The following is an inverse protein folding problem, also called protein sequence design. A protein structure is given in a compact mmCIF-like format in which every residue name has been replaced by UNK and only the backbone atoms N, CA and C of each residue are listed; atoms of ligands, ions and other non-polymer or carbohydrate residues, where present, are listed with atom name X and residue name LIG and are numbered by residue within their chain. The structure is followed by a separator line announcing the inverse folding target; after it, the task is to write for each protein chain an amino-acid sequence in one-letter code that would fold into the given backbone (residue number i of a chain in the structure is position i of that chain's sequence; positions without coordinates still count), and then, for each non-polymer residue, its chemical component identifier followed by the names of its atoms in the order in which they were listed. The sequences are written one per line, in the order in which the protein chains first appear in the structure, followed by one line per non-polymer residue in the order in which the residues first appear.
data_IF_349856764281
#
_entry.id   IF_349856764281
#
_cell.length_a   1.000
_cell.length_b   1.000
_cell.length_c   1.000
_cell.angle_alpha   90.00
_cell.angle_beta   90.00
_cell.angle_gamma   90.00
#
_symmetry.space_group_name_H-M   'P 1'
#
loop_
_entity.id
_entity.type
_entity.pdbx_description
1 polymer ?
#
# COMPACT_ATOMS: atom_id res chain seq x y z
N UNK A 1 -5.15 3.17 16.46
CA UNK A 1 -4.26 4.12 16.97
C UNK A 1 -5.28 4.90 17.76
N UNK A 2 -6.58 5.16 18.13
CA UNK A 2 -7.12 5.88 18.99
C UNK A 2 -7.34 5.04 19.97
N UNK A 3 -7.27 3.37 19.77
CA UNK A 3 -8.06 2.84 20.80
C UNK A 3 -6.39 2.59 21.57
N UNK A 4 -5.37 2.69 21.87
CA UNK A 4 -4.15 3.02 22.00
C UNK A 4 -3.41 4.23 22.50
N UNK A 5 -3.69 5.38 21.89
CA UNK A 5 -3.38 6.22 22.08
C UNK A 5 -4.24 7.64 22.57
N UNK A 6 -3.91 8.15 23.05
CA UNK A 6 -4.66 9.64 23.96
C UNK A 6 -3.16 10.48 23.68
N UNK A 7 -4.07 11.64 24.37
CA UNK A 7 -3.11 12.83 24.82
C UNK A 7 -2.20 12.56 25.63
N UNK A 8 -1.00 13.04 24.75
CA UNK A 8 0.08 12.97 25.26
C UNK A 8 1.39 11.42 25.22
N UNK A 9 0.35 10.59 24.00
CA UNK A 9 0.82 9.91 23.89
C UNK A 9 1.88 9.88 21.83
N UNK A 10 2.65 8.81 22.14
CA UNK A 10 3.91 8.75 20.97
C UNK A 10 3.34 8.01 20.15
N UNK A 11 3.33 8.27 18.38
CA UNK A 11 3.74 7.03 17.55
C UNK A 11 5.23 7.33 17.00
N UNK A 12 5.52 6.51 16.01
CA UNK A 12 6.48 6.68 15.46
C UNK A 12 5.97 5.77 14.08
N UNK A 13 5.56 6.53 12.59
CA UNK A 13 5.26 6.12 11.79
C UNK A 13 6.28 6.40 10.15
N UNK A 14 5.75 5.48 9.72
CA UNK A 14 6.66 5.53 8.62
C UNK A 14 6.64 6.55 7.56
N UNK A 15 7.14 7.55 6.72
CA UNK A 15 6.77 8.47 5.89
C UNK A 15 5.99 8.45 4.68
N UNK A 16 6.13 7.25 4.09
CA UNK A 16 5.58 6.68 3.31
C UNK A 16 4.01 5.93 3.25
N UNK A 17 3.50 6.10 4.33
CA UNK A 17 2.26 5.77 3.88
C UNK A 17 1.30 6.01 3.56
N UNK A 18 0.17 5.57 3.08
CA UNK A 18 -1.03 5.58 2.48
C UNK A 18 -1.71 7.38 2.53
N UNK A 19 -1.81 8.38 1.96
CA UNK A 19 -1.91 9.72 2.09
C UNK A 19 -2.99 10.03 3.51
N UNK A 20 -4.03 9.56 3.25
CA UNK A 20 -5.29 9.66 4.43
C UNK A 20 -4.41 9.19 5.64
N UNK A 21 -3.59 8.21 5.51
CA UNK A 21 -3.31 7.69 6.82
C UNK A 21 -2.33 9.01 7.50
N UNK A 22 -1.33 9.75 6.49
CA UNK A 22 -0.55 10.51 6.71
C UNK A 22 -1.56 11.75 7.56
N UNK A 23 -2.58 12.38 6.56
CA UNK A 23 -3.30 13.38 7.18
C UNK A 23 -3.81 12.87 8.33
N UNK A 24 -4.59 12.42 8.31
CA UNK A 24 -4.63 11.19 9.90
C UNK A 24 -3.71 11.73 11.32
N UNK A 25 -2.71 11.21 10.85
CA UNK A 25 -1.52 11.46 11.93
C UNK A 25 -0.98 12.77 11.94
N UNK A 26 -1.05 13.56 11.02
CA UNK A 26 -0.55 15.48 11.17
C UNK A 26 -1.58 16.50 11.58
N UNK A 27 -2.97 16.11 11.52
CA UNK A 27 -3.87 16.60 11.79
C UNK A 27 -4.61 15.66 12.83
N UNK A 28 -5.72 15.44 12.59
CA UNK A 28 -6.57 14.75 14.07
C UNK A 28 -5.75 13.91 15.14
N UNK A 29 -4.72 13.37 14.88
CA UNK A 29 -4.01 13.21 15.97
C UNK A 29 -3.29 14.08 16.47
N UNK A 30 -2.66 14.78 16.01
CA UNK A 30 -1.78 16.13 16.73
C UNK A 30 -2.91 16.61 17.32
N UNK A 31 -4.13 17.33 17.10
CA UNK A 31 -5.26 18.03 17.47
C UNK A 31 -5.63 17.28 18.84
N UNK A 32 -5.38 15.99 18.87
CA UNK A 32 -5.85 14.89 20.14
C UNK A 32 -4.75 15.30 21.30
N UNK A 33 -3.68 15.79 20.73
CA UNK A 33 -2.50 15.73 21.56
C UNK A 33 -1.44 14.59 21.35
N UNK A 34 -1.71 13.92 20.26
CA UNK A 34 -0.82 12.37 20.04
C UNK A 34 0.65 13.08 18.74
N UNK A 35 1.56 12.60 19.50
CA UNK A 35 2.52 13.04 18.56
C UNK A 35 3.35 12.19 17.64
N UNK A 36 3.72 12.75 16.80
CA UNK A 36 4.29 11.50 15.79
C UNK A 36 5.77 12.01 14.96
N UNK A 37 6.40 10.85 15.72
CA UNK A 37 7.74 11.41 14.57
C UNK A 37 7.89 10.68 13.23
N UNK A 38 7.96 10.51 12.05
CA UNK A 38 8.23 10.10 10.82
C UNK A 38 9.62 10.05 10.32
N UNK A 39 9.72 8.89 10.03
CA UNK A 39 10.93 8.28 9.67
C UNK A 39 11.23 7.49 8.58
N UNK A 40 11.96 7.34 7.44
CA UNK A 40 12.06 6.62 6.18
C UNK A 40 12.73 5.04 6.35
N UNK A 41 11.91 4.14 5.89
CA UNK A 41 11.78 2.95 5.85
C UNK A 41 13.07 2.57 5.41
N UNK A 42 13.86 3.01 4.33
CA UNK A 42 15.03 2.87 3.96
C UNK A 42 16.34 2.88 4.72
N UNK A 43 15.61 3.66 5.83
CA UNK A 43 17.23 3.82 6.90
C UNK A 43 16.66 2.57 7.98
N UNK A 44 17.85 1.14 8.14
CA UNK A 44 18.00 0.45 9.01
C UNK A 44 18.01 1.17 10.19
N UNK A 45 17.19 0.78 11.47
CA UNK A 45 17.05 1.33 13.01
C UNK A 45 15.87 2.37 13.04
N UNK A 46 15.87 3.18 12.06
CA UNK A 46 15.44 4.63 12.04
C UNK A 46 14.07 4.30 12.97
N UNK A 47 13.47 2.87 12.71
CA UNK A 47 12.33 2.86 13.55
C UNK A 47 12.58 2.97 15.11
N UNK A 48 13.50 1.93 15.28
CA UNK A 48 13.98 2.06 17.12
C UNK A 48 14.43 3.04 17.12
N UNK A 49 15.14 4.12 16.39
CA UNK A 49 15.95 5.39 17.26
C UNK A 49 14.99 6.33 17.14
N UNK A 50 13.96 6.25 17.09
CA UNK A 50 12.71 7.01 17.35
C UNK A 50 11.79 6.53 18.06
N UNK A 51 11.69 5.44 18.91
CA UNK A 51 11.21 5.07 19.75
C UNK A 51 11.85 5.84 21.02
N UNK A 52 10.71 6.45 21.93
CA UNK A 52 10.77 7.09 23.52
C UNK A 52 10.08 5.79 24.05
N UNK A 53 11.26 5.73 25.39
CA UNK A 53 10.51 4.35 25.91
C UNK A 53 9.66 4.77 26.92
N UNK A 54 8.70 4.75 27.41
CA UNK A 54 6.99 4.62 27.90
C UNK A 54 6.13 5.96 27.74
N UNK A 55 6.71 6.38 26.60
CA UNK A 55 5.73 7.60 25.90
C UNK A 55 5.20 7.21 24.41
N UNK A 56 6.23 6.28 23.80
CA UNK A 56 5.82 5.52 22.05
C UNK A 56 4.70 4.83 22.57
N UNK A 57 3.96 4.55 21.85
CA UNK A 57 2.77 3.37 21.99
C UNK A 57 2.68 2.42 20.92
N UNK A 58 2.72 3.27 19.49
CA UNK A 58 2.63 2.61 18.18
C UNK A 58 4.02 2.40 17.31
N UNK A 59 4.47 1.71 16.81
CA UNK A 59 5.11 1.54 15.79
C UNK A 59 4.36 0.79 14.28
N UNK A 60 4.40 2.53 13.21
CA UNK A 60 3.44 2.18 12.17
C UNK A 60 4.54 1.78 10.77
N UNK A 61 4.16 0.43 10.12
CA UNK A 61 4.37 0.69 8.62
C UNK A 61 3.48 0.47 8.08
N UNK A 62 3.61 0.29 6.43
CA UNK A 62 3.17 -0.08 5.31
C UNK A 62 4.24 -0.78 4.51
N UNK A 63 3.91 -2.00 4.24
CA UNK A 63 4.70 -2.93 3.40
C UNK A 63 4.35 -3.84 2.35
N UNK A 64 4.66 -3.88 0.78
CA UNK A 64 5.06 -3.02 0.28
C UNK A 64 4.09 -1.51 0.48
N UNK A 65 4.73 -0.40 0.40
CA UNK A 65 4.30 1.20 0.51
C UNK A 65 3.81 1.89 -0.77
N UNK A 66 3.07 2.28 -1.07
CA UNK A 66 2.15 3.51 -1.75
C UNK A 66 2.89 4.62 -2.28
N UNK A 67 3.47 5.52 -3.25
CA UNK A 67 2.96 4.31 -4.24
C UNK A 67 4.13 3.65 -5.04
N UNK A 68 5.58 4.20 -4.59
CA UNK A 68 6.97 3.14 -5.09
C UNK A 68 6.55 1.62 -5.15
N UNK A 69 6.06 1.30 -4.07
CA UNK A 69 6.36 -0.09 -3.59
C UNK A 69 7.88 -0.06 -2.80
N UNK A 70 7.84 0.51 -2.09
CA UNK A 70 8.92 0.05 -0.88
C UNK A 70 8.56 -0.65 -0.10
N UNK A 71 9.61 -1.68 0.56
CA UNK A 71 9.73 -2.74 1.49
C UNK A 71 10.07 -2.39 2.82
N UNK A 72 9.14 -2.55 3.91
CA UNK A 72 9.86 -2.29 5.03
C UNK A 72 10.37 -3.34 5.49
N UNK A 73 11.37 -3.41 6.56
CA UNK A 73 12.18 -5.12 7.28
C UNK A 73 11.35 -5.28 8.04
N UNK A 74 10.18 -6.22 7.82
CA UNK A 74 9.61 -6.79 8.88
C UNK A 74 10.24 -7.52 10.28
N UNK A 75 11.13 -8.23 10.09
CA UNK A 75 12.39 -8.85 11.33
C UNK A 75 12.76 -7.65 12.01
N UNK A 76 13.34 -6.39 11.42
CA UNK A 76 13.70 -4.97 12.37
C UNK A 76 12.46 -4.51 12.76
N UNK A 77 11.36 -4.52 12.17
CA UNK A 77 10.46 -4.07 12.84
C UNK A 77 9.43 -4.61 14.17
N UNK A 78 9.24 -5.86 14.07
CA UNK A 78 8.94 -7.13 14.88
C UNK A 78 10.22 -7.58 15.96
N UNK A 79 11.20 -7.11 16.01
CA UNK A 79 12.41 -6.91 17.10
C UNK A 79 11.94 -5.53 17.69
N UNK A 80 11.45 -4.47 17.30
CA UNK A 80 11.18 -3.33 17.87
C UNK A 80 10.22 -3.97 19.79
N UNK A 81 10.81 -3.02 20.77
CA UNK A 81 10.32 -4.12 22.19
C UNK A 81 9.83 -2.51 22.94
N UNK A 82 8.55 -2.36 23.39
CA UNK A 82 8.20 -1.45 24.27
C UNK A 82 6.48 -0.93 23.53
N UNK A 83 6.85 -0.63 22.76
CA UNK A 83 5.16 0.00 22.12
C UNK A 83 4.49 -1.17 20.80
N UNK A 84 3.32 -1.48 20.36
CA UNK A 84 3.05 -2.06 19.92
C UNK A 84 2.87 -1.64 18.25
N UNK A 85 3.82 -3.12 17.63
CA UNK A 85 3.91 -2.92 15.68
C UNK A 85 2.62 -2.84 15.23
N UNK A 86 2.92 -1.77 14.67
CA UNK A 86 1.30 -1.90 13.59
C UNK A 86 1.84 -2.06 11.80
N UNK A 87 1.04 -3.26 11.02
CA UNK A 87 1.89 -3.43 9.68
C UNK A 87 0.46 -3.27 8.84
N UNK A 88 0.30 -2.09 7.74
CA UNK A 88 -0.44 -2.53 6.77
C UNK A 88 -0.11 -2.94 5.95
N UNK A 89 -0.79 -4.19 5.87
CA UNK A 89 -0.04 -5.25 4.89
C UNK A 89 -1.46 -5.03 3.87
N UNK A 90 -2.00 -3.83 3.03
CA UNK A 90 -3.04 -3.87 2.14
C UNK A 90 -2.67 -4.60 0.51
N UNK A 91 -1.15 -4.31 0.25
CA UNK A 91 -1.16 -4.16 -0.79
C UNK A 91 -0.16 -5.55 -1.14
N UNK A 92 -0.04 -5.95 -0.10
CA UNK A 92 0.43 -7.52 -0.05
C UNK A 92 -0.33 -8.51 -0.01
N UNK A 93 -1.79 -8.45 1.05
CA UNK A 93 -2.47 -9.40 1.20
C UNK A 93 -2.26 -10.11 2.00
N UNK A 94 -2.77 -11.24 2.52
CA UNK A 94 -2.34 -12.23 3.50
C UNK A 94 -1.47 -13.33 2.69
N UNK A 95 -1.89 -13.46 1.18
CA UNK A 95 -1.62 -14.31 0.41
C UNK A 95 0.08 -14.11 0.25
N UNK A 96 0.32 -12.59 0.15
CA UNK A 96 1.53 -12.67 0.22
C UNK A 96 2.90 -12.33 0.83
N UNK A 97 1.79 -11.89 2.03
CA UNK A 97 3.01 -11.74 3.07
C UNK A 97 2.01 -11.42 4.60
N UNK A 98 2.61 -12.25 5.82
CA UNK A 98 2.61 -12.19 7.04
C UNK A 98 3.52 -11.91 7.82
N UNK A 99 2.69 -10.01 8.34
CA UNK A 99 3.63 -9.37 9.55
C UNK A 99 3.73 -10.37 10.40
N UNK A 100 2.06 -10.92 11.09
CA UNK A 100 2.40 -11.65 12.48
C UNK A 100 3.44 -12.51 12.67
N UNK A 101 3.97 -13.43 11.27
CA UNK A 101 4.94 -14.50 11.27
C UNK A 101 6.59 -14.02 11.92
N UNK A 102 6.84 -12.19 11.74
CA UNK A 102 8.04 -11.69 11.98
C UNK A 102 8.05 -11.11 13.24
N UNK A 103 6.90 -11.08 14.36
CA UNK A 103 6.68 -10.67 15.81
C UNK A 103 6.10 -9.39 15.60
N UNK A 104 4.78 -8.93 15.08
CA UNK A 104 4.08 -7.83 14.66
C UNK A 104 3.41 -7.70 15.21
N UNK A 105 2.85 -7.28 16.08
CA UNK A 105 1.83 -7.28 17.39
C UNK A 105 0.40 -7.28 16.42
N UNK A 106 0.08 -6.04 15.18
CA UNK A 106 -0.89 -5.76 14.69
C UNK A 106 -0.70 -6.05 13.35
N UNK A 107 -1.62 -7.04 12.53
CA UNK A 107 -1.97 -6.66 10.58
C UNK A 107 -2.91 -5.64 10.63
N UNK A 108 -3.09 -4.55 9.73
CA UNK A 108 -4.52 -4.16 9.42
C UNK A 108 -4.61 -4.09 7.63
N UNK A 109 -5.33 -4.30 6.93
CA UNK A 109 -5.64 -4.49 5.60
C UNK A 109 -7.06 -3.57 5.32
N UNK A 110 -6.98 -2.70 4.10
CA UNK A 110 -8.32 -2.15 3.41
C UNK A 110 -8.50 -3.20 2.76
N UNK A 111 -9.85 -4.07 3.27
CA UNK A 111 -10.66 -5.37 2.61
C UNK A 111 -10.97 -5.05 1.71
N UNK A 112 -11.44 -3.49 1.42
CA UNK A 112 -12.13 -2.97 0.20
C UNK A 112 -11.18 -3.38 -1.44
N UNK A 113 -9.65 -3.66 -0.99
CA UNK A 113 -8.82 -4.09 -2.10
C UNK A 113 -8.87 -5.61 -2.65
N UNK A 114 -8.02 -6.17 -2.26
CA UNK A 114 -7.18 -7.86 -2.59
C UNK A 114 -8.18 -8.59 -2.22
N UNK A 115 -8.65 -8.45 -0.95
CA UNK A 115 -9.21 -9.07 -0.10
C UNK A 115 -10.86 -9.56 -0.35
N UNK A 116 -11.56 -8.35 -0.14
CA UNK A 116 -12.75 -8.12 -1.09
C UNK A 116 -12.55 -8.50 -3.23
N UNK A 117 -12.44 -8.00 -3.46
CA UNK A 117 -11.33 -7.87 -4.64
C UNK A 117 -12.68 -7.78 -5.83
N UNK A 118 -13.36 -7.33 -5.44
CA UNK A 118 -14.92 -7.10 -6.60
C UNK A 118 -15.26 -5.73 -6.65
N UNK A 119 -14.75 -4.59 -6.25
CA UNK A 119 -14.60 -3.27 -6.65
C UNK A 119 -16.56 -2.64 -5.76
N UNK A 120 -16.76 -3.32 -4.94
CA UNK A 120 -18.02 -3.31 -4.39
C UNK A 120 -18.86 -3.21 -2.69
N UNK A 121 -17.50 -3.17 -2.14
CA UNK A 121 -17.38 -2.85 -0.69
C UNK A 121 -16.34 -2.24 -0.05
N UNK A 122 -16.82 -1.57 1.02
CA UNK A 122 -16.13 -0.82 1.65
C UNK A 122 -15.74 -1.05 3.24
N UNK A 123 -14.53 -2.13 3.32
CA UNK A 123 -14.15 -2.88 4.52
C UNK A 123 -12.78 -2.63 5.56
N UNK A 124 -12.29 -3.27 6.51
CA UNK A 124 -11.45 -2.73 6.93
C UNK A 124 -11.21 -4.57 7.81
N UNK A 125 -10.22 -4.75 7.69
CA UNK A 125 -9.38 -5.40 8.66
C UNK A 125 -8.46 -6.24 9.28
N UNK A 126 -8.53 -5.90 10.86
CA UNK A 126 -7.74 -6.40 11.87
C UNK A 126 -7.55 -7.56 12.33
N UNK A 127 -6.26 -8.01 12.26
CA UNK A 127 -5.52 -9.39 12.90
C UNK A 127 -4.71 -9.13 13.74
N UNK A 128 -4.02 -10.01 15.07
CA UNK A 128 -3.41 -9.69 16.13
C UNK A 128 -3.79 -10.49 17.60
N UNK A 129 -3.34 -10.58 18.28
CA UNK A 129 -3.33 -11.05 19.92
C UNK A 129 -4.99 -10.70 20.60
N UNK A 130 -5.42 -11.83 21.09
CA UNK A 130 -7.15 -11.56 21.43
C UNK A 130 -6.96 -10.16 22.06
N UNK A 131 -6.70 -9.93 23.35
CA UNK A 131 -6.10 -9.04 23.90
C UNK A 131 -6.26 -7.42 23.15
N UNK A 132 -5.53 -7.59 22.47
CA UNK A 132 -5.44 -6.52 21.47
C UNK A 132 -6.71 -6.24 20.40
N UNK A 133 -7.24 -7.24 19.77
CA UNK A 133 -7.96 -6.87 19.28
C UNK A 133 -9.49 -6.69 19.67
N UNK A 134 -9.68 -7.30 21.22
CA UNK A 134 -11.07 -6.93 22.12
C UNK A 134 -10.67 -5.47 22.51
N UNK A 135 -9.40 -4.84 22.63
CA UNK A 135 -9.71 -3.72 23.28
C UNK A 135 -9.75 -2.41 21.88
N UNK A 136 -9.60 -2.53 20.59
CA UNK A 136 -9.77 -2.21 19.56
C UNK A 136 -11.24 -2.48 19.38
N UNK A 137 -11.66 -3.14 19.41
CA UNK A 137 -13.39 -3.86 19.44
C UNK A 137 -14.45 -3.04 20.22
N UNK A 138 -13.60 -3.46 21.50
CA UNK A 138 -14.61 -1.89 22.70
C UNK A 138 -14.70 -0.70 22.14
N UNK A 139 -13.13 -0.27 21.79
CA UNK A 139 -13.05 1.16 20.90
C UNK A 139 -14.21 1.59 19.73
N UNK A 140 -14.22 0.53 18.69
CA UNK A 140 -15.24 0.59 17.42
C UNK A 140 -16.28 0.67 17.80
N UNK A 141 -16.55 -0.54 18.82
CA UNK A 141 -18.49 -0.12 19.22
C UNK A 141 -18.82 0.99 19.26
N UNK A 142 -18.14 1.55 20.68
CA UNK A 142 -18.15 3.10 20.70
C UNK A 142 -18.11 4.13 19.95
N UNK A 143 -17.49 4.12 19.03
CA UNK A 143 -17.31 4.92 17.65
C UNK A 143 -18.03 4.48 16.17
N UNK A 144 -18.79 3.49 16.55
CA UNK A 144 -19.84 3.04 15.31
C UNK A 144 -18.71 2.86 14.29
N UNK A 145 -17.43 2.28 14.11
CA UNK A 145 -16.96 2.22 12.96
C UNK A 145 -16.97 0.51 12.82
N UNK A 146 -18.23 -0.22 12.85
CA UNK A 146 -18.65 -1.06 11.93
C UNK A 146 -18.71 -1.52 10.78
N UNK A 147 -18.94 -2.81 9.92
CA UNK A 147 -19.17 -2.42 8.79
C UNK A 147 -20.75 -2.99 8.60
N UNK A 148 -21.02 -2.73 7.05
CA UNK A 148 -23.00 -3.01 6.91
C UNK A 148 -22.37 -4.39 6.95
N UNK A 149 -23.81 -5.34 7.19
CA UNK A 149 -23.71 -6.56 7.26
C UNK A 149 -23.23 -7.23 5.44
N UNK A 150 -24.06 -5.64 4.89
CA UNK A 150 -23.75 -5.81 3.32
C UNK A 150 -22.80 -6.69 2.67
N UNK A 151 -21.84 -5.20 3.24
CA UNK A 151 -20.56 -4.94 3.14
C UNK A 151 -19.65 -6.22 3.05
N UNK A 152 -19.41 -7.01 4.79
CA UNK A 152 -19.58 -7.74 5.34
C UNK A 152 -19.52 -9.22 4.53
N UNK A 153 -20.81 -9.48 4.08
CA UNK A 153 -21.45 -10.74 2.90
C UNK A 153 -20.85 -10.32 1.56
N UNK A 154 -19.97 -9.53 1.05
CA UNK A 154 -19.50 -8.81 -0.01
C UNK A 154 -18.22 -8.73 0.14
N UNK A 155 -17.47 -8.87 1.10
CA UNK A 155 -16.28 -9.96 1.59
C UNK A 155 -16.28 -10.74 1.67
N UNK A 156 -16.74 -11.62 2.88
CA UNK A 156 -17.14 -13.09 2.48
C UNK A 156 -17.10 -13.80 1.02
N UNK A 157 -17.64 -13.62 0.64
CA UNK A 157 -17.60 -13.77 -1.16
C UNK A 157 -16.45 -13.70 -1.72
N UNK A 158 -15.64 -12.30 -1.54
CA UNK A 158 -14.82 -12.24 -2.01
C UNK A 158 -13.57 -12.76 -1.49
N UNK A 159 -13.34 -13.28 -0.34
CA UNK A 159 -12.46 -14.05 0.11
C UNK A 159 -12.12 -15.41 -0.35
N UNK A 160 -13.52 -16.28 -1.00
CA UNK A 160 -13.28 -17.43 -1.65
C UNK A 160 -12.83 -17.33 -2.67
N UNK A 161 -12.51 -16.29 -3.65
CA UNK A 161 -11.27 -16.55 -4.84
C UNK A 161 -10.28 -15.58 -4.35
N UNK A 162 -10.15 -15.08 -3.58
CA UNK A 162 -8.83 -14.50 -3.48
C UNK A 162 -7.81 -14.81 -3.79
N UNK A 163 -6.97 -16.63 -3.52
CA UNK A 163 -6.47 -17.07 -3.85
C UNK A 163 -5.83 -17.22 -5.08
N UNK A 164 -6.98 -17.32 -6.03
CA UNK A 164 -6.88 -17.72 -7.59
C UNK A 164 -7.16 -15.88 -8.39
N UNK A 165 -7.49 -15.04 -7.68
CA UNK A 165 -7.40 -13.98 -8.36
C UNK A 165 -5.90 -12.92 -7.97
N UNK A 166 -5.57 -13.32 -6.55
CA UNK A 166 -4.06 -12.94 -6.20
C UNK A 166 -3.07 -13.20 -6.78
N UNK A 167 -3.20 -14.51 -6.95
CA UNK A 167 -2.17 -15.10 -8.16
C UNK A 167 -2.34 -14.73 -9.49
N UNK A 168 -3.11 -14.91 -9.99
CA UNK A 168 -3.15 -14.43 -11.64
C UNK A 168 -2.79 -12.93 -11.55
N UNK A 169 -3.64 -11.85 -10.99
CA UNK A 169 -2.82 -10.81 -11.12
C UNK A 169 -1.35 -10.27 -10.12
N UNK A 170 -0.83 -11.08 -10.11
CA UNK A 170 0.58 -11.25 -9.29
C UNK A 170 1.23 -11.60 -10.44
N UNK A 171 0.95 -12.59 -11.13
CA UNK A 171 1.92 -13.18 -12.43
C UNK A 171 1.77 -11.98 -13.54
N UNK A 172 0.23 -11.79 -14.10
CA UNK A 172 0.19 -10.72 -15.09
C UNK A 172 0.93 -9.33 -14.64
N UNK A 173 0.71 -9.17 -13.31
CA UNK A 173 1.61 -7.59 -12.65
C UNK A 173 3.17 -7.69 -13.19
N UNK A 174 3.97 -8.91 -12.51
CA UNK A 174 5.31 -9.26 -12.98
C UNK A 174 5.75 -9.48 -14.66
N UNK A 175 5.04 -9.58 -15.32
CA UNK A 175 4.75 -9.79 -17.02
C UNK A 175 4.93 -8.59 -17.72
N UNK A 176 3.72 -7.81 -17.45
CA UNK A 176 4.08 -6.34 -17.28
C UNK A 176 4.77 -5.55 -17.09
N UNK A 177 5.62 -5.39 -16.03
CA UNK A 177 6.74 -4.79 -15.25
C UNK A 177 7.70 -5.45 -15.98
N UNK A 178 8.09 -6.40 -16.51
CA UNK A 178 9.21 -6.72 -17.34
C UNK A 178 9.36 -6.37 -18.46
N UNK A 179 7.87 -6.32 -19.37
CA UNK A 179 8.00 -5.62 -20.80
C UNK A 179 8.15 -4.61 -20.52
N UNK A 180 8.14 -3.53 -19.61
CA UNK A 180 7.62 -2.16 -19.74
C UNK A 180 9.57 -1.63 -19.14
N UNK A 181 10.44 -2.66 -18.69
CA UNK A 181 11.82 -2.86 -18.43
C UNK A 181 12.00 -2.70 -20.17
N UNK A 182 13.35 -1.14 -19.62
CA UNK A 182 14.07 -1.03 -21.07
C UNK A 182 12.99 -0.64 -22.48
N UNK A 183 12.24 0.06 -21.65
CA UNK A 183 11.13 0.30 -22.94
C UNK A 183 11.47 2.20 -22.86
N UNK A 184 11.82 2.52 -24.19
CA UNK A 184 12.92 3.58 -24.61
C UNK A 184 11.50 4.86 -23.98
N UNK A 185 10.56 4.94 -23.80
CA UNK A 185 9.53 5.67 -23.04
C UNK A 185 9.38 5.93 -21.50
N UNK A 186 9.95 4.91 -21.20
CA UNK A 186 9.80 4.31 -19.55
C UNK A 186 11.23 4.45 -18.48
N UNK A 187 11.33 5.22 -17.71
CA UNK A 187 12.25 5.73 -16.84
C UNK A 187 12.44 4.79 -16.03
N UNK A 188 11.69 4.24 -15.15
CA UNK A 188 11.99 3.10 -14.21
C UNK A 188 10.61 2.43 -14.09
N UNK A 189 10.70 1.26 -13.55
CA UNK A 189 9.09 0.23 -13.35
C UNK A 189 9.60 -0.13 -11.88
N UNK A 190 8.46 -0.02 -11.00
CA UNK A 190 8.96 -0.35 -9.59
C UNK A 190 7.99 -1.77 -9.30
N UNK A 191 8.37 -2.80 -8.92
CA UNK A 191 7.82 -4.08 -8.25
C UNK A 191 8.44 -4.90 -7.64
N UNK A 192 8.49 -5.60 -6.62
CA UNK A 192 9.43 -5.56 -5.64
C UNK A 192 9.93 -6.69 -5.86
N UNK A 193 9.50 -7.98 -7.02
CA UNK A 193 10.01 -9.07 -7.54
C UNK A 193 10.54 -8.63 -8.99
N UNK A 194 11.58 -7.59 -9.68
CA UNK A 194 11.70 -7.45 -9.94
C UNK A 194 13.12 -6.96 -9.96
N UNK A 195 13.90 -7.89 -10.50
CA UNK A 195 15.84 -7.69 -9.91
C UNK A 195 16.26 -6.25 -9.77
N UNK A 196 15.60 -5.68 -10.48
CA UNK A 196 16.06 -3.98 -10.18
C UNK A 196 15.70 -3.27 -9.55
N UNK A 197 14.86 -4.09 -8.59
CA UNK A 197 14.26 -2.58 -7.06
C UNK A 197 14.81 -3.35 -6.12
N UNK A 198 15.23 -2.49 -5.87
CA UNK A 198 16.60 -1.69 -4.86
C UNK A 198 16.31 -2.43 -3.34
N UNK A 199 14.99 -3.32 -3.36
CA UNK A 199 14.81 -4.07 -2.03
C UNK A 199 14.37 -5.59 -2.38
N UNK A 200 14.78 -5.48 -3.97
CA UNK A 200 14.14 -7.10 -4.30
C UNK A 200 14.62 -8.61 -2.98
N UNK A 201 15.84 -8.13 -2.78
CA UNK A 201 16.38 -9.42 -1.89
C UNK A 201 15.34 -9.70 -1.09
N UNK A 202 15.48 -8.73 0.11
CA UNK A 202 14.38 -8.14 1.10
C UNK A 202 13.63 -8.52 0.63
N UNK A 203 12.34 -8.13 0.23
CA UNK A 203 11.07 -8.83 -0.61
C UNK A 203 11.18 -10.35 -0.83
N UNK A 204 12.38 -10.93 -1.54
CA UNK A 204 12.40 -12.42 -1.17
C UNK A 204 12.17 -13.06 -0.65
N UNK A 205 12.68 -12.49 0.51
CA UNK A 205 13.11 -13.24 2.06
C UNK A 205 11.81 -12.99 2.60
N UNK A 206 11.29 -12.19 3.09
CA UNK A 206 9.89 -11.91 3.33
C UNK A 206 8.54 -11.92 2.60
N UNK A 207 8.73 -12.16 1.50
CA UNK A 207 7.11 -11.55 0.89
C UNK A 207 7.24 -13.09 0.09
N UNK A 208 5.96 -14.21 -0.45
CA UNK A 208 5.52 -15.21 -1.25
C UNK A 208 5.22 -14.48 -2.71
N UNK A 209 4.44 -13.56 -2.90
CA UNK A 209 4.07 -12.79 -3.66
C UNK A 209 4.45 -11.32 -3.75
N UNK A 210 4.42 -11.09 -5.32
CA UNK A 210 5.68 -9.60 -5.25
C UNK A 210 4.46 -8.85 -5.45
N UNK A 211 3.14 -8.96 -5.46
CA UNK A 211 1.89 -7.58 -5.54
C UNK A 211 1.08 -8.01 -7.15
N UNK A 212 0.37 -6.82 -6.84
CA UNK A 212 -0.56 -7.20 -7.79
C UNK A 212 -0.84 -5.35 -8.61
N UNK A 213 0.11 -4.86 -7.88
CA UNK A 213 0.20 -3.34 -8.40
C UNK A 213 1.58 -3.08 -8.85
N UNK A 214 1.91 -2.23 -10.26
CA UNK A 214 3.19 -2.05 -10.34
C UNK A 214 3.00 0.09 -10.28
N UNK A 215 4.07 0.35 -10.26
CA UNK A 215 4.58 1.75 -10.32
C UNK A 215 5.58 1.84 -11.74
N UNK A 216 5.08 2.63 -12.50
CA UNK A 216 5.96 3.07 -13.96
C UNK A 216 6.19 4.27 -13.85
N UNK A 217 7.17 5.18 -14.31
CA UNK A 217 7.63 6.15 -14.52
C UNK A 217 7.79 6.50 -15.65
N UNK A 218 6.99 7.61 -16.51
CA UNK A 218 7.53 7.87 -17.72
C UNK A 218 8.18 9.00 -18.10
N UNK A 219 8.79 9.28 -19.29
CA UNK A 219 9.13 10.42 -19.84
C UNK A 219 8.65 11.46 -19.86
N UNK A 220 8.74 12.59 -20.06
CA UNK A 220 7.95 14.04 -20.43
C UNK A 220 6.72 14.40 -19.35
N UNK A 221 6.57 14.07 -17.83
CA UNK A 221 6.16 14.14 -17.03
C UNK A 221 4.82 14.17 -16.97
N UNK A 222 4.02 15.30 -16.87
CA UNK A 222 2.52 15.36 -16.64
C UNK A 222 1.49 15.07 -17.78
N UNK A 223 2.43 15.87 -18.90
CA UNK A 223 1.36 15.88 -20.07
C UNK A 223 1.96 14.19 -21.00
N UNK A 224 2.62 13.41 -20.61
CA UNK A 224 3.29 12.32 -21.42
C UNK A 224 2.12 11.41 -20.04
N UNK A 225 1.93 11.43 -19.17
CA UNK A 225 1.40 10.51 -18.50
C UNK A 225 -0.28 10.89 -18.98
N UNK A 226 -1.17 12.09 -19.28
CA UNK A 226 -2.20 12.40 -19.64
C UNK A 226 -2.33 12.20 -21.13
N UNK A 227 -1.61 12.09 -21.55
CA UNK A 227 -1.77 11.62 -23.49
C UNK A 227 -1.36 9.96 -23.13
N UNK A 228 -0.84 9.44 -22.81
CA UNK A 228 -0.71 7.91 -22.45
C UNK A 228 -1.96 7.25 -22.40
N UNK A 229 -2.43 7.86 -20.35
CA UNK A 229 -3.72 7.15 -20.24
C UNK A 229 -4.91 7.46 -20.73
N UNK A 230 -4.56 8.91 -22.14
CA UNK A 230 -5.84 9.31 -22.78
C UNK A 230 -6.26 8.15 -24.01
N UNK A 231 -5.14 6.83 -24.38
CA UNK A 231 -4.62 6.56 -25.69
C UNK A 231 -4.95 4.69 -25.25
N UNK A 232 -5.34 4.75 -23.39
CA UNK A 232 -5.29 3.16 -23.37
C UNK A 232 -7.32 3.07 -23.92
N UNK A 233 -7.29 1.76 -24.15
CA UNK A 233 -8.43 0.81 -24.45
C UNK A 233 -8.72 0.06 -23.42
N UNK A 234 -7.99 -0.86 -22.57
CA UNK A 234 -8.64 -1.67 -21.67
C UNK A 234 -8.57 -1.29 -20.53
N UNK A 235 -7.33 -0.87 -19.93
CA UNK A 235 -7.31 -0.44 -18.87
C UNK A 235 -8.29 1.22 -18.88
N UNK A 236 -8.58 1.24 -16.71
CA UNK A 236 -9.81 2.61 -16.62
C UNK A 236 -8.85 2.95 -16.00
N UNK A 237 -9.19 4.54 -16.07
CA UNK A 237 -8.50 5.32 -14.77
C UNK A 237 -9.30 5.18 -13.38
N UNK A 238 -9.11 5.20 -12.60
CA UNK A 238 -9.54 4.85 -11.22
C UNK A 238 -8.26 5.01 -10.09
N UNK A 239 -9.13 5.32 -8.67
CA UNK A 239 -7.51 5.19 -7.71
C UNK A 239 -7.51 4.92 -7.27
N UNK A 240 -8.75 3.81 -6.98
CA UNK A 240 -8.65 2.05 -6.42
C UNK A 240 -7.56 0.99 -6.73
N UNK A 241 -7.62 -0.40 -6.11
CA UNK A 241 -6.73 -1.26 -6.58
C UNK A 241 -7.48 -2.76 -5.85
N UNK A 242 -6.78 -3.29 -6.69
CA UNK A 242 -6.95 -4.88 -6.63
C UNK A 242 -8.31 -5.53 -6.48
N UNK A 243 -9.09 -5.16 -7.26
CA UNK A 243 -10.33 -5.33 -8.12
C UNK A 243 -9.88 -6.37 -9.33
N UNK A 244 -11.09 -6.85 -10.17
CA UNK A 244 -11.04 -7.41 -11.51
C UNK A 244 -10.34 -6.97 -12.66
N UNK A 245 -10.58 -5.44 -12.50
CA UNK A 245 -10.45 -4.52 -13.30
C UNK A 245 -9.26 -3.64 -13.73
N UNK A 246 -8.23 -3.76 -14.24
CA UNK A 246 -6.48 -3.14 -14.72
C UNK A 246 -7.14 -1.90 -14.45
N UNK A 247 -6.83 -1.09 -13.49
CA UNK A 247 -6.75 0.45 -13.09
C UNK A 247 -5.80 1.12 -12.94
N UNK A 248 -5.80 2.67 -13.66
CA UNK A 248 -4.15 3.72 -13.49
C UNK A 248 -5.07 4.48 -12.74
N UNK A 249 -3.89 5.23 -11.99
CA UNK A 249 -4.30 6.63 -11.36
C UNK A 249 -2.91 7.10 -11.82
N UNK A 250 -2.99 8.78 -11.69
CA UNK A 250 -1.55 9.52 -11.46
C UNK A 250 -1.49 9.83 -10.31
N UNK A 251 -0.52 9.50 -9.27
CA UNK A 251 -0.41 9.70 -7.80
C UNK A 251 -0.62 11.16 -7.10
N UNK A 252 0.31 12.02 -8.04
CA UNK A 252 0.24 13.37 -7.80
C UNK A 252 -1.04 14.61 -7.94
N UNK A 253 -2.05 13.86 -8.94
CA UNK A 253 -3.22 14.13 -8.97
C UNK A 253 -4.19 14.07 -8.23
N UNK A 254 -4.25 12.92 -7.83
CA UNK A 254 -5.32 11.54 -6.99
C UNK A 254 -4.95 11.27 -6.13
N UNK A 255 -4.47 10.61 -5.64
CA UNK A 255 -4.21 9.67 -4.35
C UNK A 255 -3.21 10.76 -3.33
N UNK A 256 -2.57 11.51 -4.51
CA UNK A 256 -1.72 12.02 -2.63
C UNK A 256 -1.90 13.64 -2.92
N UNK A 257 -3.07 13.97 -3.97
CA UNK A 257 -3.45 15.43 -3.98
C UNK A 257 -3.15 16.37 -2.83
N UNK A 258 -3.70 16.04 -1.09
CA UNK A 258 -3.59 16.70 -0.40
C UNK A 258 -2.19 16.88 0.35
N UNK A 259 -0.78 16.83 -0.21
CA UNK A 259 0.54 16.42 0.71
C UNK A 259 0.89 17.51 -0.51
N UNK A 260 1.85 18.18 0.49
CA UNK A 260 2.90 18.93 -0.10
C UNK A 260 3.89 18.67 -1.25
N UNK A 261 4.19 19.33 -2.14
CA UNK A 261 5.04 19.04 -2.98
C UNK A 261 6.55 18.69 -2.06
N UNK A 262 7.09 19.04 -0.98
CA UNK A 262 7.98 18.33 -0.21
C UNK A 262 7.72 17.39 0.43
N UNK A 263 6.57 16.69 0.55
CA UNK A 263 6.27 15.75 1.08
C UNK A 263 6.25 14.79 -0.68
N UNK A 264 5.15 15.18 -1.43
CA UNK A 264 5.54 14.41 -2.80
C UNK A 264 6.97 14.11 -2.75
N UNK A 265 7.46 15.20 -2.86
CA UNK A 265 9.16 14.40 -3.67
C UNK A 265 9.53 13.72 -2.65
N UNK A 266 9.66 13.64 -1.32
CA UNK A 266 10.02 12.63 -0.14
C UNK A 266 9.61 11.31 -0.44
N UNK A 267 8.52 11.12 -1.29
CA UNK A 267 7.66 9.96 -1.57
C UNK A 267 8.04 9.49 -2.80
N UNK A 268 8.94 10.19 -3.38
CA UNK A 268 8.89 10.06 -4.99
C UNK A 268 7.66 9.82 -5.87
N UNK A 269 7.11 10.83 -5.59
CA UNK A 269 5.52 11.38 -6.64
C UNK A 269 6.12 12.06 -7.54
N UNK A 270 6.67 11.67 -8.58
CA UNK A 270 6.72 13.09 -9.81
C UNK A 270 5.56 12.82 -10.15
N UNK A 271 5.68 13.97 -11.36
CA UNK A 271 4.66 14.06 -12.41
C UNK A 271 4.99 12.98 -13.47
N UNK A 272 5.25 12.20 -13.89
CA UNK A 272 5.74 11.33 -14.67
C UNK A 272 5.03 9.87 -13.91
N UNK A 273 4.60 10.11 -12.76
CA UNK A 273 4.17 8.19 -12.16
C UNK A 273 3.30 8.34 -12.12
N UNK A 274 2.91 6.72 -12.66
CA UNK A 274 1.52 6.10 -12.90
C UNK A 274 1.46 5.10 -12.07
N UNK A 275 0.71 4.06 -11.57
CA UNK A 275 0.19 3.49 -10.47
C UNK A 275 -0.76 2.60 -11.06
N UNK A 276 -0.74 1.59 -11.84
CA UNK A 276 -1.39 0.42 -12.58
C UNK A 276 -1.95 -0.40 -11.34
N UNK A 277 -2.70 -0.88 -10.87
CA UNK A 277 -3.47 -2.30 -10.38
C UNK A 277 -3.98 -2.92 -11.61
N UNK A 278 -3.43 -4.12 -11.21
CA UNK A 278 -3.34 -5.35 -12.07
C UNK A 278 -4.82 -5.86 -12.20
N UNK A 279 -5.35 -6.04 -13.25
CA UNK A 279 -6.57 -7.10 -13.55
C UNK A 279 -6.20 -8.71 -13.60
N UNK A 280 -7.66 -9.20 -13.77
CA UNK A 280 -7.61 -10.37 -14.49
C UNK A 280 -7.60 -10.68 -15.69
N UNK A 281 -7.64 -9.55 -16.61
CA UNK A 281 -7.21 -9.57 -18.06
C UNK A 281 -6.42 -10.36 -18.57
N UNK A 282 -6.13 -10.63 -19.85
CA UNK A 282 -5.44 -11.82 -20.66
C UNK A 282 -4.17 -10.80 -20.04
N UNK A 283 -2.97 -11.39 -20.25
CA UNK A 283 -1.87 -10.81 -19.34
C UNK A 283 -0.83 -9.95 -20.81
N UNK A 284 -1.18 -10.67 -22.11
CA UNK A 284 -0.81 -10.04 -23.53
C UNK A 284 -1.49 -9.07 -23.83
N UNK A 285 -3.00 -9.21 -23.62
CA UNK A 285 -3.89 -7.75 -24.35
C UNK A 285 -3.36 -6.27 -22.88
N UNK A 286 -2.90 -6.69 -21.92
CA UNK A 286 -2.98 -5.27 -21.16
C UNK A 286 -1.36 -4.54 -21.65
N UNK A 287 -0.22 -5.97 -21.58
CA UNK A 287 0.69 -5.40 -22.38
C UNK A 287 0.87 -4.87 -23.64
N UNK A 288 0.12 -5.15 -24.44
CA UNK A 288 -0.41 -4.31 -26.17
C UNK A 288 -0.77 -3.26 -25.95
N UNK A 289 -1.97 -3.01 -24.72
CA UNK A 289 -2.99 -2.13 -24.47
C UNK A 289 -2.15 -0.51 -24.37
N UNK A 290 -0.68 -1.02 -23.50
CA UNK A 290 0.60 -0.06 -22.84
C UNK A 290 1.61 0.38 -23.49
N UNK A 291 1.87 -0.73 -24.20
CA UNK A 291 3.10 -0.28 -25.23
C UNK A 291 2.48 0.15 -26.40
N UNK A 292 0.65 0.16 -27.05
CA UNK A 292 0.33 0.77 -27.76
C UNK A 292 0.30 2.09 -27.59
N UNK A 293 -0.18 2.71 -26.45
CA UNK A 293 -0.16 3.84 -26.01
C UNK A 293 1.02 4.21 -25.57
N UNK A 294 2.42 3.67 -25.17
CA UNK A 294 3.10 4.11 -25.05
C UNK A 294 4.29 4.67 -26.61
N UNK A 295 3.86 3.90 -27.58
CA UNK A 295 4.34 4.67 -28.70
C UNK A 295 4.10 5.67 -28.97
N UNK A 296 2.86 6.28 -28.44
CA UNK A 296 2.28 7.84 -28.82
C UNK A 296 3.04 8.88 -28.07
N UNK A 297 3.51 9.10 -27.12
CA UNK A 297 4.20 9.33 -26.54
C UNK A 297 5.75 10.14 -27.18
#
# INVERSE_FOLDING_TARGET
ILSFCGNGSHIVAQNNLYGATLSFLQGPCARFGIETTFVDPAVSGSFAAAVIPGKTMLVIAETPSNPRLAITNLAELGAIRGPFTVVDSTLATPMGQRPLDFGIDIVLHSATKGINGHNDALLGVIAGEKDLIDAVWGYAVMHGAVASPYDAANGLRGIRTLGVRTERQNQSALILARSLEGHTKVLSVSHPFLESHPQHELAREQMRLGGTVIAVEVTGGFESCQSLVSQLQLVRIATSFGGPETLVCHPATSTHVGLSQEALATMGVTDGLLRFSIGLEDADDLVDDIHRALVTL
#
